data_IF_824956432004
#
_entry.id   IF_824956432004
#
_cell.length_a   1.000
_cell.length_b   1.000
_cell.length_c   1.000
_cell.angle_alpha   90.00
_cell.angle_beta   90.00
_cell.angle_gamma   90.00
#
_symmetry.space_group_name_H-M   'P 1'
#
loop_
_entity.id
_entity.type
_entity.pdbx_description
1 polymer ?
#
# COMPACT_ATOMS: atom_id res chain seq x y z
N UNK A 1 6.73 -20.82 -11.09
CA UNK A 1 8.12 -19.68 -10.91
C UNK A 1 7.98 -19.32 -9.94
N UNK A 2 8.99 -19.28 -9.65
CA UNK A 2 9.70 -18.31 -8.18
C UNK A 2 8.60 -17.41 -7.53
N UNK A 3 7.59 -17.07 -6.56
CA UNK A 3 6.90 -16.16 -6.62
C UNK A 3 7.98 -14.96 -5.42
N UNK A 4 8.31 -13.82 -6.07
CA UNK A 4 9.27 -13.03 -5.38
C UNK A 4 8.73 -12.64 -4.20
N UNK A 5 8.98 -13.18 -2.76
CA UNK A 5 8.59 -13.17 -1.20
C UNK A 5 9.12 -11.68 -0.71
N UNK A 6 8.48 -11.14 -0.19
CA UNK A 6 8.62 -9.73 -0.10
C UNK A 6 8.68 -9.07 1.49
N UNK A 7 9.56 -8.99 2.07
CA UNK A 7 9.34 -8.68 3.56
C UNK A 7 7.73 -7.65 3.60
N UNK A 8 7.63 -7.34 2.75
CA UNK A 8 5.96 -6.11 3.28
C UNK A 8 4.97 -7.31 2.75
N UNK A 9 4.80 -8.52 2.63
CA UNK A 9 3.93 -9.68 2.28
C UNK A 9 2.95 -9.83 3.50
N UNK A 10 3.49 -9.96 4.46
CA UNK A 10 2.52 -9.85 5.63
C UNK A 10 2.26 -8.52 6.10
N UNK A 11 2.15 -7.26 5.43
CA UNK A 11 1.76 -6.16 5.64
C UNK A 11 0.38 -6.31 5.01
N UNK A 12 0.47 -6.72 3.64
CA UNK A 12 -1.01 -6.60 3.17
C UNK A 12 -1.83 -7.89 3.48
N UNK A 13 -1.60 -9.33 3.76
CA UNK A 13 -2.45 -10.12 4.72
C UNK A 13 -2.97 -9.40 6.11
N UNK A 14 -1.93 -8.49 6.70
CA UNK A 14 -2.30 -8.00 7.88
C UNK A 14 -3.50 -6.89 7.86
N UNK A 15 -3.65 -6.63 6.41
CA UNK A 15 -4.44 -5.64 6.06
C UNK A 15 -5.53 -5.98 5.67
N UNK A 16 -5.82 -7.51 4.49
CA UNK A 16 -6.94 -7.73 4.24
C UNK A 16 -7.49 -8.36 5.33
N UNK A 17 -6.85 -9.21 6.52
CA UNK A 17 -7.64 -8.94 7.71
C UNK A 17 -8.34 -8.63 8.39
N UNK A 18 -7.16 -7.06 8.65
CA UNK A 18 -8.27 -5.83 9.23
C UNK A 18 -9.36 -5.33 8.76
N UNK A 19 -9.43 -5.22 7.37
CA UNK A 19 -10.33 -4.86 6.21
C UNK A 19 -12.04 -5.48 6.11
N UNK A 20 -11.51 -7.05 6.91
CA UNK A 20 -13.03 -7.42 7.75
C UNK A 20 -13.48 -6.99 8.97
N UNK A 21 -12.78 -6.67 9.26
CA UNK A 21 -13.17 -6.00 11.24
C UNK A 21 -13.93 -4.92 11.03
N UNK A 22 -15.38 -4.35 11.63
CA UNK A 22 -15.89 -3.16 11.92
C UNK A 22 -15.03 -1.90 11.37
N UNK A 23 -13.85 -1.58 12.33
CA UNK A 23 -13.08 -0.95 12.40
C UNK A 23 -12.59 -1.02 11.06
N UNK A 24 -11.65 -1.57 10.13
CA UNK A 24 -11.62 -1.88 8.62
C UNK A 24 -12.52 -1.35 7.56
N UNK A 25 -13.88 -1.97 8.08
CA UNK A 25 -14.91 -1.67 7.38
C UNK A 25 -15.03 0.08 7.25
N UNK A 26 -15.42 0.81 8.94
CA UNK A 26 -15.55 2.31 8.69
C UNK A 26 -14.20 2.63 7.94
N UNK A 27 -12.88 2.06 7.96
CA UNK A 27 -11.67 2.77 7.04
C UNK A 27 -12.15 2.67 5.97
N UNK A 28 -12.48 1.49 5.11
CA UNK A 28 -12.86 1.43 3.99
C UNK A 28 -13.72 2.54 3.55
N UNK A 29 -15.13 2.87 4.06
CA UNK A 29 -15.95 3.70 3.42
C UNK A 29 -15.21 5.19 3.64
N UNK A 30 -14.89 5.41 4.71
CA UNK A 30 -14.44 6.62 4.33
C UNK A 30 -13.18 6.98 3.72
N UNK A 31 -12.15 6.04 3.49
CA UNK A 31 -11.08 6.27 2.26
C UNK A 31 -12.11 6.47 0.56
N UNK A 32 -12.69 5.18 0.30
CA UNK A 32 -13.46 4.46 -0.56
C UNK A 32 -12.41 4.82 -2.29
N UNK A 33 -11.31 4.55 -2.06
CA UNK A 33 -10.83 4.10 -3.20
C UNK A 33 -9.70 3.11 -3.42
N UNK A 34 -9.31 2.80 -4.54
CA UNK A 34 -8.16 1.87 -5.32
C UNK A 34 -7.15 2.13 -5.45
N UNK A 35 -6.27 1.96 -4.59
CA UNK A 35 -4.64 1.95 -4.71
C UNK A 35 -3.62 0.34 -5.00
N UNK A 36 -2.90 0.95 -5.71
CA UNK A 36 -1.80 -0.02 -6.48
C UNK A 36 -0.19 0.44 -5.74
N UNK A 37 0.20 -0.90 -5.04
CA UNK A 37 1.99 -0.56 -5.11
C UNK A 37 2.43 -1.37 -6.08
N UNK A 38 3.15 -0.77 -6.63
CA UNK A 38 4.65 -1.60 -7.12
C UNK A 38 5.75 -1.39 -6.58
N UNK A 39 6.50 -2.80 -5.55
CA UNK A 39 7.17 -2.59 -4.91
C UNK A 39 8.56 -3.64 -5.29
N UNK A 40 9.46 -2.47 -5.15
CA UNK A 40 10.74 -3.04 -5.67
C UNK A 40 11.74 -3.95 -4.44
N UNK A 41 11.77 -5.32 -4.32
CA UNK A 41 12.41 -5.58 -3.79
C UNK A 41 14.18 -4.83 -3.28
N UNK A 42 14.65 -4.58 -4.33
CA UNK A 42 15.90 -3.50 -4.08
C UNK A 42 15.80 -2.12 -4.74
N UNK A 43 15.68 -2.12 -6.21
CA UNK A 43 15.31 -0.88 -7.02
C UNK A 43 14.55 -0.63 -7.12
N UNK A 44 13.85 0.34 -7.54
CA UNK A 44 12.58 0.85 -7.94
C UNK A 44 12.94 1.13 -9.45
N UNK A 45 12.01 0.23 -10.44
CA UNK A 45 12.02 0.15 -11.60
C UNK A 45 12.56 -1.13 -12.37
N UNK A 46 12.75 -2.21 -11.00
CA UNK A 46 13.27 -3.44 -11.54
C UNK A 46 13.03 -4.40 -10.41
N UNK A 47 11.88 -5.64 -10.98
CA UNK A 47 11.79 -6.88 -10.72
C UNK A 47 10.54 -6.75 -9.70
N UNK A 48 9.58 -5.18 -9.71
CA UNK A 48 8.85 -4.73 -8.86
C UNK A 48 7.43 -5.78 -9.17
N UNK A 49 6.97 -5.76 -7.37
CA UNK A 49 5.94 -6.89 -7.43
C UNK A 49 5.03 -6.03 -7.31
N UNK A 50 3.73 -6.15 -8.04
CA UNK A 50 2.50 -5.19 -7.75
C UNK A 50 1.41 -5.95 -6.61
N UNK A 51 1.19 -5.04 -5.71
CA UNK A 51 -0.20 -5.28 -4.94
C UNK A 51 -1.36 -4.43 -5.01
N UNK A 52 -2.49 -4.21 -5.07
CA UNK A 52 -4.18 -4.05 -5.11
C UNK A 52 -4.70 -4.24 -4.24
N UNK A 53 -4.46 -2.75 -3.57
CA UNK A 53 -5.74 -2.89 -1.98
C UNK A 53 -7.03 -1.82 -2.86
N UNK A 54 -8.05 -2.55 -3.08
CA UNK A 54 -9.16 -2.16 -3.28
C UNK A 54 -10.38 -1.84 -2.28
N UNK A 55 -10.40 -0.60 -1.53
CA UNK A 55 -10.81 0.01 -0.40
C UNK A 55 -12.48 -0.05 -0.63
N UNK A 56 -12.99 -0.16 -1.59
CA UNK A 56 -14.22 -0.53 -2.37
C UNK A 56 -15.09 -1.15 -1.99
N UNK A 57 -14.32 -2.38 -2.63
CA UNK A 57 -14.41 -3.65 -2.38
C UNK A 57 -14.15 -4.15 -0.67
N UNK A 58 -13.26 -3.86 -0.19
CA UNK A 58 -12.42 -4.52 0.97
C UNK A 58 -11.49 -5.57 0.76
N UNK A 59 -11.08 -5.66 -0.42
CA UNK A 59 -10.13 -6.92 -0.91
C UNK A 59 -8.63 -6.19 -0.88
N UNK A 60 -7.84 -7.20 -0.71
CA UNK A 60 -5.82 -7.17 -1.31
C UNK A 60 -5.65 -8.27 -2.46
N UNK A 61 -5.21 -7.79 -3.01
CA UNK A 61 -4.84 -9.09 -4.32
C UNK A 61 -3.02 -8.39 -4.73
N UNK A 62 -2.31 -9.86 -4.56
CA UNK A 62 -0.86 -9.01 -4.84
C UNK A 62 -1.54 -9.58 -6.36
N UNK A 63 -1.20 -8.44 -6.93
CA UNK A 63 -1.01 -8.23 -8.31
C UNK A 63 -1.16 -7.06 -8.85
N UNK A 64 -1.07 -6.46 -10.34
CA UNK A 64 -1.93 -5.38 -10.60
C UNK A 64 -3.38 -5.17 -10.29
N UNK A 65 -3.61 -4.30 -10.45
CA UNK A 65 -5.66 -3.79 -10.59
C UNK A 65 -5.86 -3.59 -11.77
N UNK A 66 -6.88 -5.23 -12.38
CA UNK A 66 -7.67 -5.30 -13.16
C UNK A 66 -8.73 -4.80 -13.44
N UNK A 67 -9.23 -4.12 -12.46
CA UNK A 67 -10.54 -3.32 -13.03
C UNK A 67 -10.72 -2.27 -13.79
N UNK A 68 -9.67 -1.83 -14.88
CA UNK A 68 -9.13 -0.56 -14.91
C UNK A 68 -7.83 0.21 -14.47
N UNK A 69 -8.37 1.61 -14.20
CA UNK A 69 -7.30 2.76 -13.78
C UNK A 69 -7.02 1.98 -12.28
N UNK A 70 -6.35 2.63 -11.44
CA UNK A 70 -6.32 2.53 -10.23
C UNK A 70 -6.42 4.28 -9.40
N UNK A 71 -7.71 4.64 -8.70
CA UNK A 71 -6.86 5.77 -8.41
C UNK A 71 -5.50 6.47 -7.67
N UNK A 72 -4.84 5.91 -7.54
CA UNK A 72 -3.37 6.39 -7.04
C UNK A 72 -2.30 4.82 -7.28
N UNK A 73 -1.01 5.20 -7.63
CA UNK A 73 -0.17 4.09 -7.74
C UNK A 73 0.87 4.71 -7.04
N UNK A 74 1.41 4.12 -6.09
CA UNK A 74 2.79 4.05 -5.47
C UNK A 74 3.69 3.20 -5.60
N UNK A 75 4.89 3.74 -5.97
CA UNK A 75 5.92 2.79 -6.21
C UNK A 75 7.33 3.28 -5.58
N UNK A 76 7.99 2.30 -4.87
CA UNK A 76 8.60 2.67 -3.79
C UNK A 76 9.50 1.19 -3.69
N UNK A 77 10.34 1.04 -2.58
CA UNK A 77 11.52 -0.19 -2.53
C UNK A 77 10.68 -0.96 -1.24
N UNK A 78 10.49 -2.29 -0.92
CA UNK A 78 9.78 -3.05 -0.38
C UNK A 78 10.08 -2.63 1.32
N UNK A 79 11.53 -2.75 1.16
CA UNK A 79 12.38 -2.30 2.64
C UNK A 79 11.75 -0.37 2.85
N UNK A 80 11.41 0.33 2.52
CA UNK A 80 10.76 1.64 2.48
C UNK A 80 9.99 1.69 2.26
N UNK A 81 8.56 0.50 1.91
CA UNK A 81 7.17 0.57 2.44
C UNK A 81 7.18 -0.10 3.99
N UNK A 82 7.76 -0.77 4.61
CA UNK A 82 8.21 -1.85 5.90
C UNK A 82 8.35 -0.71 6.71
N UNK A 83 8.78 0.73 6.68
CA UNK A 83 8.79 2.00 6.97
C UNK A 83 7.98 2.44 7.28
N UNK A 84 7.28 2.82 5.85
CA UNK A 84 6.30 4.07 5.89
C UNK A 84 4.89 3.10 6.65
N UNK A 85 4.43 1.91 6.99
CA UNK A 85 3.41 1.12 7.61
C UNK A 85 4.09 1.18 8.91
N UNK A 86 5.15 1.09 8.95
CA UNK A 86 5.71 1.19 11.03
C UNK A 86 5.07 2.76 11.52
N UNK A 87 5.43 3.69 10.32
CA UNK A 87 5.13 5.01 10.11
C UNK A 87 6.60 5.75 11.13
N UNK A 88 7.87 4.81 10.61
CA UNK A 88 9.20 5.29 11.12
C UNK A 88 9.94 6.22 9.30
N UNK A 89 9.11 5.84 8.44
CA UNK A 89 9.12 6.96 7.26
C UNK A 89 8.06 7.80 7.26
N UNK A 90 8.66 9.21 7.11
CA UNK A 90 7.29 10.13 6.67
C UNK A 90 7.30 10.35 4.92
N UNK A 91 6.30 9.89 4.49
CA UNK A 91 5.88 9.56 3.17
C UNK A 91 5.45 10.81 1.98
N UNK A 92 5.95 12.48 2.79
CA UNK A 92 6.48 13.79 2.07
C UNK A 92 7.54 13.69 1.98
N UNK A 93 8.03 13.41 2.94
CA UNK A 93 9.86 13.37 2.24
C UNK A 93 10.36 12.40 2.18
N UNK A 94 9.57 11.03 1.90
CA UNK A 94 10.02 10.27 1.09
C UNK A 94 9.61 10.09 -0.81
N UNK A 95 8.64 11.19 -0.91
CA UNK A 95 8.27 11.84 -2.03
C UNK A 95 9.37 12.32 -3.14
N UNK A 96 9.18 13.51 -1.92
CA UNK A 96 10.19 14.75 -2.67
C UNK A 96 11.74 14.23 -2.57
N UNK A 97 12.31 13.24 -1.93
CA UNK A 97 13.35 12.49 -1.95
C UNK A 97 13.70 11.52 -3.21
N UNK A 98 12.44 11.12 -4.10
CA UNK A 98 11.89 10.26 -5.05
C UNK A 98 12.08 9.12 -4.69
N UNK A 99 12.21 8.46 -3.21
CA UNK A 99 11.94 7.38 -2.67
C UNK A 99 11.15 6.81 -3.00
N UNK A 100 9.25 7.28 -3.14
CA UNK A 100 8.73 7.12 -3.06
C UNK A 100 7.92 7.89 -4.53
N UNK A 101 7.03 7.22 -5.49
CA UNK A 101 6.74 7.76 -6.66
C UNK A 101 5.20 7.69 -6.48
N UNK A 102 4.35 8.46 -6.82
CA UNK A 102 3.11 8.91 -6.51
C UNK A 102 2.90 8.84 -8.16
N UNK A 103 1.64 8.07 -8.76
CA UNK A 103 0.71 8.32 -9.80
C UNK A 103 -0.74 8.41 -10.04
N UNK A 104 -1.00 9.15 -10.66
CA UNK A 104 -2.82 9.32 -10.37
C UNK A 104 -3.07 10.48 -9.44
N UNK A 105 -4.26 10.36 -8.76
CA UNK A 105 -5.12 11.41 -7.74
C UNK A 105 -3.79 11.44 -6.37
N UNK A 106 -3.52 13.10 -6.50
CA UNK A 106 -3.00 13.37 -5.36
C UNK A 106 -3.41 13.17 -4.01
N UNK A 107 -5.28 14.15 -3.86
CA UNK A 107 -6.34 14.07 -2.95
C UNK A 107 -6.07 12.58 -2.73
N UNK A 108 -6.19 11.36 -3.46
CA UNK A 108 -6.47 10.61 -2.81
C UNK A 108 -5.16 9.50 -2.13
N UNK A 109 -4.06 9.98 -3.16
CA UNK A 109 -2.50 9.93 -1.92
C UNK A 109 -2.64 10.08 -0.87
N UNK A 110 -3.41 11.21 -0.40
CA UNK A 110 -3.02 11.88 0.84
C UNK A 110 -4.21 10.96 1.42
N UNK A 111 -4.99 11.03 0.81
CA UNK A 111 -5.85 10.34 2.30
C UNK A 111 -5.30 8.99 2.50
N UNK A 112 -4.38 8.02 1.78
CA UNK A 112 -3.89 7.01 2.63
C UNK A 112 -2.95 7.29 3.47
N UNK A 113 -3.45 7.24 4.79
CA UNK A 113 -2.31 7.31 5.59
C UNK A 113 -2.33 6.30 6.46
N UNK A 114 -0.99 6.24 7.25
CA UNK A 114 -1.15 4.95 8.53
C UNK A 114 -2.60 4.42 9.50
N UNK A 115 -3.49 5.13 9.59
CA UNK A 115 -5.03 4.47 10.22
C UNK A 115 -5.23 3.94 8.88
N UNK A 116 -4.93 3.93 7.64
CA UNK A 116 -5.20 2.52 7.17
C UNK A 116 -5.11 1.27 7.11
N UNK A 117 -3.97 0.93 8.30
CA UNK A 117 -3.14 -0.02 8.65
C UNK A 117 -3.55 -0.30 10.00
N UNK A 118 -4.02 -1.68 10.54
CA UNK A 118 -3.89 -1.97 11.91
C UNK A 118 -3.08 -2.04 12.63
N UNK A 119 -3.05 -0.34 13.91
CA UNK A 119 -2.53 -0.23 14.96
C UNK A 119 -1.93 -1.56 15.25
N UNK A 120 -0.41 -1.53 15.02
CA UNK A 120 0.24 -2.62 15.39
C UNK A 120 0.03 -2.22 16.96
N UNK A 121 0.23 -3.19 18.22
CA UNK A 121 0.70 -2.91 19.52
C UNK A 121 1.88 -2.21 19.36
N UNK A 122 2.41 -1.69 20.09
CA UNK A 122 4.06 -0.84 20.08
C UNK A 122 4.55 -2.03 20.77
N UNK A 123 5.58 -2.65 20.19
CA UNK A 123 6.60 -3.72 20.93
C UNK A 123 7.34 -3.09 21.71
#
# INVERSE_FOLDING_TARGET
MATVQLKSDFIFELLERFLQTDEGIAVKNKVNHVYQFNLAPEKIGKDEVSYTIDLKKGEVIKGPYEGGKPDTTFTLRDEDFVKLADGKLNPQIAFMRGALKVKGSLSAAQKFTPDIFPKRPKL
#
